data_IF_048462584322
#
_entry.id   IF_048462584322
#
_cell.length_a   1.000
_cell.length_b   1.000
_cell.length_c   1.000
_cell.angle_alpha   90.00
_cell.angle_beta   90.00
_cell.angle_gamma   90.00
#
_symmetry.space_group_name_H-M   'P 1'
#
loop_
_entity.id
_entity.type
_entity.pdbx_description
1 polymer ?
#
# COMPACT_ATOMS: atom_id res chain seq x y z
N UNK A 1 26.25 -16.37 -54.29
CA UNK A 1 25.49 -15.22 -53.96
C UNK A 1 24.90 -15.87 -52.95
N UNK A 2 25.12 -14.83 -52.18
CA UNK A 2 24.64 -15.30 -50.67
C UNK A 2 23.68 -14.26 -50.35
N UNK A 3 22.22 -14.63 -49.93
CA UNK A 3 20.69 -13.54 -49.65
C UNK A 3 20.67 -13.32 -48.13
N UNK A 4 20.94 -11.82 -48.24
CA UNK A 4 21.27 -11.20 -46.72
C UNK A 4 19.99 -11.44 -45.85
N UNK A 5 20.32 -12.16 -44.70
CA UNK A 5 18.89 -11.90 -43.31
C UNK A 5 19.36 -10.84 -42.95
N UNK A 6 17.83 -10.54 -43.01
CA UNK A 6 17.00 -9.15 -42.08
C UNK A 6 17.50 -9.30 -40.78
N UNK A 7 17.90 -8.82 -39.47
CA UNK A 7 17.62 -8.18 -38.37
C UNK A 7 15.93 -8.43 -38.08
N UNK A 8 16.20 -9.05 -37.10
CA UNK A 8 14.49 -9.17 -36.42
C UNK A 8 14.21 -7.87 -35.97
N UNK A 9 14.12 -7.18 -35.82
CA UNK A 9 12.87 -6.09 -34.80
C UNK A 9 12.60 -7.04 -33.44
N UNK A 10 13.18 -6.47 -32.45
CA UNK A 10 12.34 -6.58 -31.66
C UNK A 10 11.26 -6.03 -31.17
N UNK A 11 10.28 -6.22 -30.52
CA UNK A 11 8.78 -5.57 -30.20
C UNK A 11 9.05 -4.43 -29.69
N UNK A 12 8.88 -3.05 -29.58
CA UNK A 12 8.91 -1.80 -29.12
C UNK A 12 7.69 -1.96 -27.90
N UNK A 13 8.45 -2.02 -26.53
CA UNK A 13 7.62 -2.11 -25.69
C UNK A 13 7.15 -0.56 -25.52
N UNK A 14 5.62 -0.53 -25.65
CA UNK A 14 5.52 1.04 -25.40
C UNK A 14 5.46 1.42 -23.96
N UNK A 15 6.27 1.79 -23.84
CA UNK A 15 6.32 2.66 -22.26
C UNK A 15 4.77 3.45 -21.89
N UNK A 16 4.19 2.60 -21.27
CA UNK A 16 2.63 3.23 -20.24
C UNK A 16 3.11 4.40 -19.68
N UNK A 17 3.21 5.33 -19.72
CA UNK A 17 3.48 6.46 -18.65
C UNK A 17 2.67 6.21 -17.76
N UNK A 18 3.17 5.25 -16.80
CA UNK A 18 2.37 5.30 -15.71
C UNK A 18 2.73 6.68 -14.27
N UNK A 19 1.50 7.46 -14.65
CA UNK A 19 1.79 8.71 -13.32
C UNK A 19 1.86 7.94 -12.10
N UNK A 20 2.75 8.03 -11.59
CA UNK A 20 3.68 8.05 -10.18
C UNK A 20 2.45 8.63 -9.30
N UNK A 21 1.76 7.89 -8.67
CA UNK A 21 1.31 8.38 -7.25
C UNK A 21 -0.33 7.10 -7.49
N UNK A 22 -0.58 7.07 -6.69
CA UNK A 22 -1.80 6.26 -5.78
C UNK A 22 -3.49 7.07 -6.82
N UNK A 23 -3.92 6.05 -7.71
CA UNK A 23 -5.50 6.07 -7.60
C UNK A 23 -6.18 7.30 -6.77
N UNK A 24 -6.91 7.80 -7.12
CA UNK A 24 -7.53 9.03 -6.07
C UNK A 24 -8.92 8.01 -5.92
N UNK A 25 -9.19 7.26 -6.02
CA UNK A 25 -10.20 6.66 -5.69
C UNK A 25 -9.51 5.15 -4.97
N UNK A 26 -8.55 4.93 -4.43
CA UNK A 26 -8.29 3.98 -3.70
C UNK A 26 -8.50 4.40 -2.54
N UNK A 27 -9.14 3.33 -1.43
CA UNK A 27 -9.33 3.72 -0.15
C UNK A 27 -9.35 2.53 0.59
N UNK A 28 -9.25 0.82 0.09
CA UNK A 28 -8.79 0.07 0.98
C UNK A 28 -7.64 -0.74 0.58
N UNK A 29 -6.90 -0.93 1.64
CA UNK A 29 -5.93 -1.30 1.40
C UNK A 29 -5.45 -2.35 2.60
N UNK A 30 -4.89 -3.94 1.70
CA UNK A 30 -4.97 -4.91 2.59
C UNK A 30 -3.42 -5.29 2.73
N UNK A 31 -2.99 -5.44 4.12
CA UNK A 31 -1.85 -6.12 4.50
C UNK A 31 -1.71 -7.58 5.24
N UNK A 32 -0.94 -8.20 3.93
CA UNK A 32 -1.08 -9.96 3.96
C UNK A 32 0.37 -10.48 4.43
N UNK A 33 0.57 -11.70 5.58
CA UNK A 33 1.62 -12.45 5.32
C UNK A 33 1.57 -13.49 4.21
N UNK A 34 2.00 -14.15 4.13
CA UNK A 34 2.45 -15.39 3.02
C UNK A 34 1.71 -16.48 3.31
N UNK A 35 0.80 -16.82 3.99
CA UNK A 35 -0.12 -17.54 4.37
C UNK A 35 0.06 -18.92 4.61
N UNK A 36 1.23 -19.58 4.81
CA UNK A 36 2.20 -20.10 4.80
C UNK A 36 1.33 -21.47 5.57
N UNK A 37 0.66 -21.16 7.17
CA UNK A 37 -0.04 -22.53 7.83
C UNK A 37 -1.47 -22.73 6.91
N UNK A 38 -1.84 -21.58 5.91
CA UNK A 38 -3.38 -21.88 5.28
C UNK A 38 -3.02 -22.73 3.96
N UNK A 39 -1.83 -22.30 2.93
CA UNK A 39 -1.92 -22.33 1.72
C UNK A 39 -2.49 -22.26 0.33
N UNK A 40 -3.06 -21.18 0.91
CA UNK A 40 -4.20 -20.43 0.36
C UNK A 40 -4.01 -19.11 -0.45
N UNK A 41 -2.68 -18.57 -0.45
CA UNK A 41 -2.24 -17.16 -0.80
C UNK A 41 -3.15 -16.90 -2.08
N UNK A 42 -2.75 -17.91 -3.26
CA UNK A 42 -3.34 -17.16 -4.58
C UNK A 42 -4.95 -16.94 -4.30
N UNK A 43 -5.52 -17.56 -3.83
CA UNK A 43 -6.97 -17.63 -3.89
C UNK A 43 -7.65 -16.81 -2.86
N UNK A 44 -6.34 -16.32 -1.84
CA UNK A 44 -6.70 -14.95 -0.70
C UNK A 44 -6.58 -14.38 -1.54
N UNK A 45 -5.24 -13.99 -2.20
CA UNK A 45 -5.44 -12.24 -3.20
C UNK A 45 -6.27 -12.45 -3.89
N UNK A 46 -6.93 -13.22 -4.37
CA UNK A 46 -7.84 -13.02 -5.91
C UNK A 46 -9.33 -12.34 -5.29
N UNK A 47 -9.49 -13.29 -4.07
CA UNK A 47 -11.15 -13.34 -3.42
C UNK A 47 -11.30 -11.68 -2.61
N UNK A 48 -9.86 -10.86 -2.39
CA UNK A 48 -10.01 -10.08 -1.93
C UNK A 48 -9.80 -9.12 -2.61
N UNK A 49 -9.17 -8.92 -3.71
CA UNK A 49 -9.38 -7.85 -5.31
C UNK A 49 -10.78 -7.92 -5.15
N UNK A 50 -10.94 -9.05 -5.70
CA UNK A 50 -12.63 -9.66 -6.17
C UNK A 50 -13.87 -8.35 -5.49
N UNK A 51 -13.51 -8.46 -3.73
CA UNK A 51 -14.19 -7.55 -2.87
C UNK A 51 -13.55 -6.22 -2.75
N UNK A 52 -13.02 -5.70 -3.68
CA UNK A 52 -13.14 -4.50 -4.20
C UNK A 52 -11.90 -3.59 -3.56
N UNK A 53 -10.42 -4.72 -2.47
CA UNK A 53 -9.17 -4.08 -2.35
C UNK A 53 -8.57 -3.23 -3.33
N UNK A 54 -7.99 -2.02 -3.37
CA UNK A 54 -7.53 -1.54 -4.03
C UNK A 54 -5.65 -1.48 -3.98
N UNK A 55 -5.61 -2.26 -2.96
CA UNK A 55 -3.69 -2.26 -2.91
C UNK A 55 -3.74 -3.46 -1.74
N UNK A 56 -3.41 -4.35 -2.32
CA UNK A 56 -2.36 -5.34 -1.30
C UNK A 56 -0.98 -5.56 -1.47
N UNK A 57 -0.67 -5.39 -0.29
CA UNK A 57 0.90 -5.77 0.51
C UNK A 57 1.15 -7.18 0.86
N UNK A 58 2.12 -7.56 0.48
CA UNK A 58 2.71 -8.60 0.70
C UNK A 58 3.88 -8.21 2.01
N UNK A 59 3.30 -8.63 3.33
CA UNK A 59 4.36 -8.31 4.84
C UNK A 59 4.72 -9.15 5.18
N UNK A 60 5.48 -10.02 5.28
CA UNK A 60 5.94 -11.35 5.85
C UNK A 60 7.61 -11.07 6.04
N UNK A 61 7.70 -10.82 7.69
CA UNK A 61 9.10 -10.99 7.96
C UNK A 61 10.01 -12.21 8.40
N UNK A 62 9.11 -13.07 7.65
CA UNK A 62 9.96 -14.46 8.14
C UNK A 62 10.26 -15.18 7.11
N UNK A 63 10.04 -14.64 5.22
CA UNK A 63 10.01 -15.75 4.19
C UNK A 63 11.56 -14.87 3.89
N UNK A 64 12.28 -15.92 3.08
CA UNK A 64 13.64 -15.41 2.56
C UNK A 64 12.79 -14.88 1.17
N UNK A 65 14.06 -14.31 0.39
CA UNK A 65 13.67 -13.23 -0.83
C UNK A 65 13.53 -14.42 -1.98
N UNK A 66 13.67 -14.99 -2.06
CA UNK A 66 13.37 -16.24 -3.35
C UNK A 66 11.51 -16.48 -3.07
N UNK A 67 11.42 -16.82 -1.95
CA UNK A 67 9.98 -17.34 -1.64
C UNK A 67 8.82 -15.68 -1.62
N UNK A 68 9.20 -14.86 -1.15
CA UNK A 68 8.94 -13.46 -1.63
C UNK A 68 8.72 -12.66 -3.13
N UNK A 69 9.55 -12.91 -3.50
CA UNK A 69 9.56 -12.93 -5.26
C UNK A 69 8.72 -13.76 -5.74
N UNK A 70 8.68 -15.09 -5.42
CA UNK A 70 7.54 -16.25 -5.50
C UNK A 70 5.91 -15.87 -5.69
N UNK A 71 5.81 -15.51 -4.24
CA UNK A 71 4.61 -14.98 -4.00
C UNK A 71 4.44 -13.26 -4.42
N UNK A 72 5.52 -12.39 -4.58
CA UNK A 72 4.73 -11.34 -5.36
C UNK A 72 4.05 -11.77 -7.05
N UNK A 73 5.15 -12.53 -7.48
CA UNK A 73 4.47 -12.83 -8.74
C UNK A 73 3.03 -13.40 -8.97
N UNK A 74 2.67 -14.01 -7.55
CA UNK A 74 1.44 -14.73 -7.74
C UNK A 74 0.30 -13.55 -7.24
N UNK A 75 0.82 -12.24 -6.85
CA UNK A 75 0.13 -11.29 -6.05
C UNK A 75 0.01 -10.54 -7.25
N UNK A 76 1.21 -9.94 -8.09
CA UNK A 76 0.92 -9.27 -9.68
C UNK A 76 0.51 -9.45 -10.44
N UNK A 77 0.39 -11.25 -10.38
CA UNK A 77 -0.61 -11.84 -11.39
C UNK A 77 -2.24 -11.40 -11.03
N UNK A 78 -2.67 -12.06 -10.03
CA UNK A 78 -4.22 -11.04 -9.43
C UNK A 78 -4.17 -9.71 -9.28
N UNK A 79 -3.61 -8.71 -8.96
CA UNK A 79 -3.97 -7.58 -9.37
C UNK A 79 -4.18 -7.05 -10.82
N UNK A 80 -3.43 -7.79 -11.42
CA UNK A 80 -3.37 -7.44 -13.36
C UNK A 80 -4.71 -7.79 -13.41
N UNK A 81 -5.46 -9.43 -13.46
CA UNK A 81 -6.67 -9.82 -13.67
C UNK A 81 -7.81 -8.58 -13.15
N UNK A 82 -7.70 -7.94 -11.62
CA UNK A 82 -8.26 -7.31 -10.98
C UNK A 82 -8.51 -5.66 -11.45
N UNK A 83 -7.24 -5.38 -12.29
CA UNK A 83 -6.84 -4.09 -12.64
C UNK A 83 -6.36 -2.85 -11.38
N UNK A 84 -6.01 -3.83 -10.24
CA UNK A 84 -5.57 -2.99 -9.18
C UNK A 84 -4.39 -3.07 -8.53
N UNK A 85 -4.12 -2.60 -7.64
CA UNK A 85 -2.18 -2.39 -7.29
C UNK A 85 -1.51 -3.53 -6.29
N UNK A 86 -0.54 -4.00 -6.41
CA UNK A 86 0.40 -4.83 -5.17
C UNK A 86 1.76 -3.96 -4.75
N UNK A 87 1.96 -4.03 -3.17
CA UNK A 87 3.25 -3.47 -3.03
C UNK A 87 3.98 -4.36 -2.20
N UNK A 88 5.19 -3.79 -1.80
CA UNK A 88 6.26 -4.57 -1.52
C UNK A 88 6.88 -3.54 0.14
N UNK A 89 6.51 -4.52 0.88
CA UNK A 89 7.13 -3.90 2.60
C UNK A 89 8.46 -4.20 2.70
N UNK A 90 9.42 -3.10 2.97
CA UNK A 90 10.69 -2.62 3.71
C UNK A 90 12.17 -3.05 2.70
N UNK A 91 11.95 -3.49 1.66
CA UNK A 91 12.85 -4.46 1.08
C UNK A 91 12.53 -3.68 -0.65
N UNK A 92 13.75 -2.57 -0.59
CA UNK A 92 13.66 -2.01 -1.89
C UNK A 92 14.04 -2.66 -2.66
N UNK A 93 15.41 -3.61 -2.80
CA UNK A 93 15.72 -4.67 -3.42
C UNK A 93 14.60 -5.66 -4.16
N UNK A 94 14.07 -6.18 -3.39
CA UNK A 94 12.75 -6.79 -3.83
C UNK A 94 12.08 -6.15 -4.56
N UNK A 95 11.07 -4.67 -4.24
CA UNK A 95 10.63 -3.90 -5.12
C UNK A 95 11.19 -3.60 -6.60
N UNK A 96 12.13 -3.47 -6.42
CA UNK A 96 12.93 -3.25 -8.05
C UNK A 96 13.07 -4.50 -8.15
N UNK A 97 13.28 -5.28 -7.90
CA UNK A 97 13.41 -6.73 -8.69
C UNK A 97 12.27 -7.27 -9.62
N UNK A 98 10.75 -6.79 -8.23
CA UNK A 98 9.74 -7.53 -8.47
C UNK A 98 9.02 -6.47 -9.72
N UNK A 99 9.54 -5.50 -9.96
CA UNK A 99 8.50 -4.44 -10.52
C UNK A 99 7.76 -3.62 -9.92
N UNK A 100 7.43 -3.61 -8.41
CA UNK A 100 6.36 -3.18 -7.17
C UNK A 100 5.84 -1.62 -8.35
N UNK A 101 4.64 -1.65 -8.60
CA UNK A 101 4.45 -0.35 -8.78
C UNK A 101 4.27 0.48 -7.44
N UNK A 102 3.71 -0.51 -5.94
CA UNK A 102 3.50 0.49 -4.75
C UNK A 102 5.07 -0.15 -3.70
N UNK A 103 5.43 0.65 -3.06
CA UNK A 103 6.77 0.37 -2.38
C UNK A 103 6.43 1.19 -0.57
N UNK A 104 6.48 0.29 -0.02
CA UNK A 104 6.14 1.28 2.14
C UNK A 104 7.05 0.86 2.43
N UNK A 105 7.77 1.81 3.22
CA UNK A 105 8.33 1.87 3.88
C UNK A 105 7.96 2.26 5.79
N UNK A 106 8.71 1.96 6.93
CA UNK A 106 8.57 2.62 8.01
C UNK A 106 9.58 3.27 8.44
N UNK A 107 9.59 4.29 9.68
CA UNK A 107 10.96 5.26 10.16
C UNK A 107 12.03 4.73 10.23
N UNK A 108 12.11 3.30 10.41
CA UNK A 108 13.15 2.43 11.00
C UNK A 108 13.99 2.07 9.86
N UNK A 109 13.26 2.13 9.00
CA UNK A 109 13.51 1.40 7.69
C UNK A 109 14.42 2.52 6.38
N UNK A 110 14.76 2.33 5.19
CA UNK A 110 15.46 2.79 4.41
C UNK A 110 14.84 4.42 4.35
N UNK A 111 15.72 5.91 4.10
CA UNK A 111 15.20 7.05 3.84
C UNK A 111 14.32 7.03 2.79
N UNK A 112 13.45 7.83 2.60
CA UNK A 112 12.76 8.08 1.54
C UNK A 112 13.52 8.55 0.18
N UNK A 113 14.17 9.08 0.11
CA UNK A 113 15.90 9.49 -0.18
C UNK A 113 16.44 8.21 -1.08
N UNK A 114 16.73 7.92 0.22
CA UNK A 114 17.52 6.28 -0.31
C UNK A 114 16.46 5.56 -1.15
N UNK A 115 15.07 4.89 -0.73
CA UNK A 115 14.32 4.45 -1.71
C UNK A 115 14.01 5.08 -3.22
N UNK A 116 14.11 5.83 -3.26
CA UNK A 116 14.12 6.91 -4.89
C UNK A 116 15.46 6.58 -5.65
N UNK A 117 16.10 6.79 -4.73
CA UNK A 117 17.89 6.18 -5.36
C UNK A 117 17.71 5.13 -5.97
N UNK A 118 17.09 4.24 -5.55
CA UNK A 118 16.67 2.76 -6.26
C UNK A 118 15.73 2.40 -6.99
N UNK A 119 14.34 2.79 -6.77
CA UNK A 119 13.33 2.89 -7.09
C UNK A 119 12.99 4.01 -8.68
N UNK A 120 13.50 4.99 -8.51
CA UNK A 120 13.26 6.51 -9.27
C UNK A 120 11.94 6.51 -9.01
N UNK A 121 11.44 7.24 -10.18
CA UNK A 121 10.17 8.22 -9.72
C UNK A 121 9.12 7.02 -10.46
N UNK A 122 9.10 6.20 -11.15
CA UNK A 122 8.24 5.38 -11.90
C UNK A 122 7.81 4.44 -10.04
N UNK A 123 8.22 4.36 -9.05
CA UNK A 123 7.14 3.75 -7.61
C UNK A 123 6.53 4.30 -6.95
N UNK A 124 5.16 3.94 -6.37
CA UNK A 124 4.26 4.67 -5.65
C UNK A 124 5.23 4.51 -4.27
N UNK A 125 5.72 5.55 -3.28
CA UNK A 125 6.64 5.31 -2.35
C UNK A 125 5.61 5.77 -1.33
N UNK A 126 5.47 5.23 -0.26
CA UNK A 126 4.39 5.49 0.93
C UNK A 126 5.29 5.00 2.40
N UNK A 127 5.20 5.68 3.50
CA UNK A 127 5.93 5.84 4.86
C UNK A 127 4.46 5.72 5.93
N UNK A 128 5.11 4.76 6.95
CA UNK A 128 3.94 4.66 8.14
C UNK A 128 4.60 5.68 9.15
N UNK A 129 3.53 6.78 9.25
CA UNK A 129 3.93 7.78 10.93
C UNK A 129 2.91 7.26 12.29
N UNK A 130 3.39 8.23 13.01
CA UNK A 130 2.90 7.74 14.27
C UNK A 130 3.17 8.83 15.20
N UNK A 131 3.27 10.06 14.63
CA UNK A 131 3.37 11.45 16.13
C UNK A 131 3.21 12.43 14.93
N UNK A 132 2.83 13.42 15.37
CA UNK A 132 2.35 14.61 14.76
C UNK A 132 3.88 15.25 13.88
N UNK A 133 4.81 14.95 14.36
CA UNK A 133 5.80 15.19 13.51
C UNK A 133 6.14 14.81 12.29
N UNK A 134 5.73 13.24 12.65
CA UNK A 134 6.34 12.33 11.68
C UNK A 134 4.92 12.63 10.02
N UNK A 135 3.58 13.18 10.66
CA UNK A 135 2.66 13.63 9.62
C UNK A 135 3.18 14.88 9.01
N UNK A 136 3.39 15.45 9.84
CA UNK A 136 3.90 16.89 9.11
C UNK A 136 5.15 17.06 8.25
N UNK A 137 6.43 16.05 9.00
CA UNK A 137 7.30 15.59 7.92
C UNK A 137 6.88 14.86 6.78
N UNK A 138 5.80 13.85 6.88
CA UNK A 138 5.30 13.26 5.51
C UNK A 138 5.01 14.00 4.83
N UNK A 139 3.49 15.26 5.07
CA UNK A 139 3.35 16.40 4.44
C UNK A 139 4.42 17.03 3.33
N UNK A 140 5.63 17.48 4.69
CA UNK A 140 6.99 18.45 3.88
C UNK A 140 7.51 17.77 2.43
N UNK A 141 7.59 16.32 2.89
CA UNK A 141 8.68 15.43 1.83
C UNK A 141 7.67 15.29 0.42
N UNK A 142 6.44 15.34 0.41
CA UNK A 142 5.91 15.73 -0.56
C UNK A 142 5.67 16.75 -1.69
N UNK A 143 5.99 17.88 -0.77
CA UNK A 143 6.18 19.26 -1.55
C UNK A 143 7.52 19.04 -2.50
N UNK A 144 8.34 18.30 -1.56
CA UNK A 144 9.90 18.55 -2.37
C UNK A 144 9.94 17.84 -3.46
N UNK A 145 9.96 17.96 -4.56
CA UNK A 145 9.82 17.59 -5.86
C UNK A 145 11.15 17.91 -5.94
N UNK A 146 12.35 16.87 -6.01
CA UNK A 146 13.41 16.41 -6.41
C UNK A 146 12.82 15.95 -8.13
N UNK A 147 13.91 15.66 -8.47
CA UNK A 147 13.98 15.36 -9.99
C UNK A 147 13.86 13.62 -9.93
N UNK A 148 14.08 13.04 -8.62
CA UNK A 148 13.69 11.68 -8.28
C UNK A 148 12.43 11.23 -7.29
N UNK A 149 11.48 12.37 -7.41
CA UNK A 149 10.17 12.16 -6.65
C UNK A 149 10.38 12.22 -5.27
N UNK A 150 9.31 12.61 -4.50
CA UNK A 150 9.07 12.50 -2.99
C UNK A 150 8.29 11.64 -3.00
N UNK A 151 7.63 12.00 -1.39
CA UNK A 151 6.63 10.67 -0.39
C UNK A 151 5.83 11.00 -1.27
N UNK A 152 4.65 9.78 -2.11
CA UNK A 152 3.45 9.67 -2.75
C UNK A 152 2.25 9.15 -1.74
N UNK A 153 2.77 8.87 -0.43
CA UNK A 153 1.65 8.62 0.03
C UNK A 153 2.16 7.98 1.34
N UNK A 154 1.04 8.34 2.90
CA UNK A 154 1.35 7.83 4.17
C UNK A 154 0.98 7.33 5.08
N UNK A 155 0.73 6.33 6.36
CA UNK A 155 -0.18 6.05 6.85
C UNK A 155 0.02 6.35 8.59
N UNK A 156 -1.04 6.41 9.03
CA UNK A 156 -1.26 6.83 10.64
C UNK A 156 -2.10 5.65 11.17
N UNK A 157 -0.81 5.87 12.37
CA UNK A 157 -1.20 4.56 13.13
C UNK A 157 0.01 3.80 13.83
N UNK A 158 -0.29 3.16 14.91
CA UNK A 158 -1.59 2.10 14.59
C UNK A 158 -3.11 2.53 15.81
N UNK A 159 -3.81 2.96 14.96
CA UNK A 159 -5.00 3.69 15.79
C UNK A 159 -5.14 2.81 16.75
N UNK A 160 -5.43 1.69 16.77
CA UNK A 160 -5.77 0.72 18.17
C UNK A 160 -4.43 -0.34 17.92
N UNK A 161 -4.09 -0.83 19.46
CA UNK A 161 -3.08 -1.84 19.60
C UNK A 161 -3.06 -3.27 18.55
N UNK A 162 -2.57 -3.81 18.22
CA UNK A 162 -2.42 -4.91 17.21
C UNK A 162 -1.73 -5.74 17.36
N UNK A 163 -1.50 -6.78 17.25
CA UNK A 163 -0.55 -7.58 17.30
C UNK A 163 0.13 -8.15 15.92
N UNK A 164 -0.50 -7.07 14.87
CA UNK A 164 0.83 -7.68 13.92
C UNK A 164 1.81 -6.46 13.79
N UNK A 165 2.28 -5.79 14.84
CA UNK A 165 3.35 -5.15 15.25
C UNK A 165 3.36 -5.05 16.46
N UNK A 166 3.80 -6.19 17.60
CA UNK A 166 3.95 -6.06 19.12
C UNK A 166 4.95 -4.89 19.55
N UNK A 167 4.63 -4.56 20.31
CA UNK A 167 4.84 -3.52 21.58
C UNK A 167 5.11 -2.28 20.95
N UNK A 168 4.16 -1.37 19.56
CA UNK A 168 4.02 -0.38 19.56
C UNK A 168 2.55 0.09 19.81
N UNK A 169 2.47 1.15 20.62
CA UNK A 169 1.46 1.57 21.29
C UNK A 169 0.71 2.12 20.39
N UNK A 170 -1.02 1.98 21.00
CA UNK A 170 -1.45 2.90 19.86
C UNK A 170 -1.68 4.46 19.88
N UNK A 171 -1.60 4.93 18.98
CA UNK A 171 -2.00 6.19 18.62
C UNK A 171 -3.58 7.11 18.47
N UNK A 172 -3.97 6.11 18.53
CA UNK A 172 -5.37 7.00 19.10
C UNK A 172 -6.19 7.27 17.84
N UNK A 173 -7.35 8.40 18.00
CA UNK A 173 -7.78 8.41 17.06
C UNK A 173 -7.55 9.80 16.92
N UNK A 174 -6.86 10.64 17.88
CA UNK A 174 -6.43 12.13 17.96
C UNK A 174 -5.64 12.50 17.04
N UNK A 175 -4.54 11.60 16.68
CA UNK A 175 -3.79 11.63 15.98
C UNK A 175 -4.65 11.18 13.94
N UNK A 176 -5.06 9.98 13.90
CA UNK A 176 -6.10 10.54 12.81
C UNK A 176 -6.72 11.78 11.99
N UNK A 177 -7.29 12.37 13.40
CA UNK A 177 -8.11 13.86 13.36
C UNK A 177 -7.04 14.96 13.26
N UNK A 178 -5.56 14.86 14.10
CA UNK A 178 -4.82 15.34 13.80
C UNK A 178 -4.22 15.70 12.28
N UNK A 179 -3.62 13.99 11.47
CA UNK A 179 -3.48 14.18 10.07
C UNK A 179 -4.36 14.83 9.41
N UNK A 180 -5.97 14.60 9.48
CA UNK A 180 -6.83 15.21 8.63
C UNK A 180 -6.60 16.88 8.52
N UNK A 181 -6.60 17.22 10.24
CA UNK A 181 -6.32 18.83 10.13
C UNK A 181 -5.27 19.23 9.68
N UNK A 182 -4.02 18.79 9.66
CA UNK A 182 -3.01 19.30 8.86
C UNK A 182 -2.75 18.78 7.22
N UNK A 183 -3.38 17.91 6.74
CA UNK A 183 -3.38 17.84 5.41
C UNK A 183 -4.09 19.16 4.97
N UNK A 184 -5.62 19.38 5.57
CA UNK A 184 -6.40 20.43 5.43
C UNK A 184 -5.71 21.89 5.25
N UNK A 185 -5.20 21.99 6.30
CA UNK A 185 -4.62 23.03 6.61
C UNK A 185 -3.54 23.49 5.57
N UNK A 186 -2.59 22.52 5.63
CA UNK A 186 -1.63 22.99 4.35
C UNK A 186 -2.05 22.70 2.76
N UNK A 187 -3.03 22.38 2.66
CA UNK A 187 -3.92 22.39 0.92
C UNK A 187 -3.35 21.24 0.47
N UNK A 188 -2.76 20.22 1.21
CA UNK A 188 -1.51 18.91 0.80
C UNK A 188 -2.54 18.35 0.33
N UNK A 189 -2.64 17.59 -0.97
CA UNK A 189 -3.49 16.69 -1.65
C UNK A 189 -2.67 15.00 -1.45
N UNK A 190 -1.43 15.14 -0.33
CA UNK A 190 -1.16 13.66 -0.26
C UNK A 190 -1.95 12.83 0.27
N UNK A 191 -2.04 11.56 -0.28
CA UNK A 191 -2.98 10.34 -0.40
C UNK A 191 -2.37 10.09 1.12
N UNK A 192 -3.57 9.92 2.17
CA UNK A 192 -3.28 9.28 3.22
C UNK A 192 -4.12 8.59 3.86
N UNK A 193 -3.66 7.19 4.78
CA UNK A 193 -5.07 6.32 5.03
C UNK A 193 -4.53 5.79 6.90
N UNK A 194 -5.63 6.05 7.04
CA UNK A 194 -5.24 5.15 8.64
C UNK A 194 -5.19 3.61 8.71
N UNK A 195 -4.29 3.49 9.72
CA UNK A 195 -4.31 1.96 10.15
C UNK A 195 -4.22 1.14 11.45
N UNK A 196 -4.02 0.38 11.86
CA UNK A 196 -3.99 -0.30 13.13
C UNK A 196 -5.37 -0.84 13.53
N UNK A 197 -5.56 -2.07 13.86
CA UNK A 197 -6.98 -2.27 14.92
C UNK A 197 -8.35 -2.05 13.84
N UNK A 198 -8.33 -1.70 12.90
CA UNK A 198 -9.53 -1.36 11.61
C UNK A 198 -10.17 -2.41 11.34
N UNK A 199 -11.44 -1.96 12.28
CA UNK A 199 -12.18 -3.46 11.04
C UNK A 199 -13.99 -3.04 11.17
N UNK A 200 -14.80 -3.82 10.64
CA UNK A 200 -16.18 -3.28 10.84
C UNK A 200 -16.61 -2.47 11.75
N UNK A 201 -16.56 -2.82 13.05
CA UNK A 201 -16.96 -2.35 14.40
C UNK A 201 -16.18 -0.85 14.87
N UNK A 202 -15.35 -0.24 14.20
CA UNK A 202 -14.73 0.80 14.56
C UNK A 202 -14.51 1.75 13.18
N UNK A 203 -14.70 1.54 12.26
CA UNK A 203 -14.15 2.00 10.92
C UNK A 203 -15.14 3.03 10.64
N UNK A 204 -16.23 3.45 10.99
CA UNK A 204 -17.22 4.52 11.09
C UNK A 204 -16.40 5.64 11.97
N UNK A 205 -15.69 5.49 13.62
CA UNK A 205 -15.16 6.23 14.14
C UNK A 205 -13.99 7.30 13.44
N UNK A 206 -13.27 5.91 13.10
CA UNK A 206 -12.13 6.09 11.85
C UNK A 206 -12.65 7.44 10.84
N UNK A 207 -13.55 7.34 9.90
CA UNK A 207 -14.00 8.02 9.23
C UNK A 207 -14.62 9.71 9.82
N UNK A 208 -14.95 9.36 11.10
CA UNK A 208 -15.18 10.82 11.32
C UNK A 208 -14.04 11.27 12.05
N UNK A 209 -13.27 10.91 12.30
CA UNK A 209 -11.90 11.18 12.72
C UNK A 209 -11.29 12.26 11.99
N UNK A 210 -11.60 11.82 10.50
CA UNK A 210 -11.39 12.60 8.74
C UNK A 210 -10.74 11.37 7.68
N UNK A 211 -10.49 10.14 8.19
CA UNK A 211 -9.80 9.37 7.03
C UNK A 211 -10.87 9.21 6.28
N UNK A 212 -10.53 9.38 5.03
CA UNK A 212 -11.24 8.32 3.80
C UNK A 212 -10.75 7.50 3.49
N UNK A 213 -9.12 6.96 3.68
CA UNK A 213 -8.83 5.44 3.54
C UNK A 213 -7.99 4.71 4.57
N UNK A 214 -8.50 3.51 4.54
CA UNK A 214 -7.69 2.86 5.68
C UNK A 214 -7.05 1.58 5.64
N UNK A 215 -5.83 0.71 5.90
CA UNK A 215 -5.42 -0.35 6.11
C UNK A 215 -5.77 -1.20 6.61
N UNK A 216 -6.26 -2.32 6.40
CA UNK A 216 -6.86 -3.44 7.38
C UNK A 216 -5.86 -4.66 7.12
N UNK A 217 -5.70 -5.73 8.24
CA UNK A 217 -5.04 -7.05 8.39
C UNK A 217 -6.44 -7.91 8.22
N UNK A 218 -6.30 -8.24 9.56
CA UNK A 218 -7.55 -9.52 10.39
C UNK A 218 -8.59 -8.86 9.99
N UNK A 219 -9.40 -8.30 9.78
CA UNK A 219 -10.54 -7.84 9.24
C UNK A 219 -10.60 -8.65 7.78
N UNK A 220 -10.02 -8.88 7.15
CA UNK A 220 -9.94 -9.44 5.83
C UNK A 220 -9.36 -10.80 5.93
N UNK A 221 -8.09 -10.66 6.25
CA UNK A 221 -6.92 -11.96 6.51
C UNK A 221 -7.70 -12.95 7.45
N UNK A 222 -8.75 -12.70 8.52
CA UNK A 222 -8.93 -13.63 9.16
C UNK A 222 -10.68 -13.88 9.09
N UNK A 223 -11.10 -13.35 7.98
CA UNK A 223 -12.77 -13.74 7.48
C UNK A 223 -12.67 -14.68 7.02
N UNK A 224 -13.97 -15.27 6.74
CA UNK A 224 -14.39 -16.77 6.46
C UNK A 224 -15.03 -16.63 4.63
N UNK A 225 -14.77 -15.51 4.17
CA UNK A 225 -15.40 -14.50 3.20
C UNK A 225 -14.44 -13.32 2.91
N UNK A 226 -13.15 -13.42 2.19
CA UNK A 226 -12.84 -12.68 1.54
C UNK A 226 -13.05 -11.06 1.06
N UNK A 227 -13.79 -11.97 0.43
CA UNK A 227 -14.59 -11.20 -0.66
C UNK A 227 -15.85 -10.14 0.29
N UNK A 228 -16.72 -11.20 0.96
CA UNK A 228 -17.90 -10.39 1.29
C UNK A 228 -17.12 -9.19 2.91
N UNK A 229 -16.04 -9.83 3.15
CA UNK A 229 -15.71 -8.81 4.31
C UNK A 229 -14.70 -6.93 3.74
N UNK A 230 -14.38 -7.66 2.33
CA UNK A 230 -13.97 -6.33 1.61
C UNK A 230 -14.53 -5.41 1.44
N UNK A 231 -15.57 -6.03 0.51
CA UNK A 231 -16.95 -4.96 0.23
C UNK A 231 -17.70 -4.49 1.58
N UNK A 232 -17.66 -5.38 2.37
CA UNK A 232 -18.49 -4.99 3.44
C UNK A 232 -17.45 -3.85 3.98
N UNK A 233 -16.61 -3.34 4.11
CA UNK A 233 -15.46 -2.37 4.95
C UNK A 233 -15.66 -0.99 3.70
N UNK A 234 -15.22 -1.37 2.77
CA UNK A 234 -15.89 -0.27 1.21
C UNK A 234 -17.20 0.71 1.45
N UNK A 235 -18.29 -0.46 2.14
CA UNK A 235 -19.95 -0.06 2.19
C UNK A 235 -19.81 0.66 3.23
N UNK A 236 -19.08 0.52 4.21
CA UNK A 236 -18.92 1.27 5.93
C UNK A 236 -18.15 2.59 4.95
N UNK A 237 -16.98 2.66 4.73
CA UNK A 237 -16.26 4.20 4.01
C UNK A 237 -17.30 4.74 3.68
N UNK A 238 -18.14 4.59 2.51
CA UNK A 238 -18.92 4.95 1.66
C UNK A 238 -20.68 5.34 2.37
N UNK A 239 -21.27 4.68 3.44
CA UNK A 239 -22.03 5.15 4.72
C UNK A 239 -21.43 5.99 5.22
N UNK A 240 -20.17 6.14 5.60
CA UNK A 240 -19.62 7.12 6.83
C UNK A 240 -19.12 8.54 6.51
N UNK A 241 -19.07 8.66 4.75
CA UNK A 241 -18.59 9.64 3.85
C UNK A 241 -19.90 10.86 3.67
N UNK A 242 -20.76 10.01 3.85
CA UNK A 242 -22.18 10.62 3.01
C UNK A 242 -23.04 11.64 4.74
#
# INVERSE_FOLDING_TARGET
MNPHSSPDTLPSHSAQESSSGLPTGARLYLCTDARRDRGDFADFVDAAFAGGVDIIQLRDKGIEAAEELELLAVLQAAAARHGKLWAVNDRADIAMLSGAPVFHIGQKDLPVASARTLLGAGATVGLSTHTSEQVEGAIRMSATVTSDGGLDYFCVGPVWATPTKPGRAAVGLDLVQYAAEAVSATGSTLPWFAIGGIDLGNVEQVVEAGAGRIVVVRAITEASDPTAAAAALLAALDAAAA
#
